data_IF_418375039213
#
_entry.id   IF_418375039213
#
_cell.length_a   1.000
_cell.length_b   1.000
_cell.length_c   1.000
_cell.angle_alpha   90.00
_cell.angle_beta   90.00
_cell.angle_gamma   90.00
#
_symmetry.space_group_name_H-M   'P 1'
#
loop_
_entity.id
_entity.type
_entity.pdbx_description
1 polymer ?
#
# COMPACT_ATOMS: atom_id res chain seq x y z
N UNK A 1 4.62 -12.49 -14.69
CA UNK A 1 3.78 -11.62 -12.97
C UNK A 1 2.80 -12.67 -12.49
N UNK A 2 1.98 -13.87 -13.36
CA UNK A 2 1.29 -14.78 -12.01
C UNK A 2 1.93 -15.96 -11.46
N UNK A 3 2.89 -16.26 -12.14
CA UNK A 3 4.30 -17.10 -11.65
C UNK A 3 4.78 -16.44 -10.17
N UNK A 4 5.13 -15.25 -10.46
CA UNK A 4 5.41 -14.38 -9.14
C UNK A 4 4.60 -13.91 -8.53
N UNK A 5 3.92 -14.35 -8.80
CA UNK A 5 2.73 -14.16 -7.48
C UNK A 5 2.39 -14.88 -6.68
N UNK A 6 2.17 -16.30 -7.53
CA UNK A 6 2.20 -17.42 -6.83
C UNK A 6 3.33 -18.16 -5.86
N UNK A 7 4.37 -17.75 -6.63
CA UNK A 7 6.06 -18.17 -5.80
C UNK A 7 5.86 -17.12 -4.77
N UNK A 8 5.06 -15.68 -4.36
CA UNK A 8 5.41 -15.21 -3.40
C UNK A 8 4.31 -15.69 -2.32
N UNK A 9 3.06 -15.97 -2.84
CA UNK A 9 2.03 -16.37 -2.04
C UNK A 9 2.50 -17.94 -1.17
N UNK A 10 3.19 -18.79 -2.44
CA UNK A 10 3.58 -20.30 -1.75
C UNK A 10 5.04 -19.71 -0.98
N UNK A 11 5.85 -19.14 -1.34
CA UNK A 11 6.86 -18.50 -0.09
C UNK A 11 6.46 -18.15 1.01
N UNK A 12 5.64 -16.90 0.78
CA UNK A 12 5.23 -16.49 2.33
C UNK A 12 3.96 -17.57 3.38
N UNK A 13 3.23 -18.37 2.77
CA UNK A 13 2.71 -19.60 3.64
C UNK A 13 3.04 -20.54 3.70
N UNK A 14 4.20 -20.43 3.06
CA UNK A 14 5.25 -22.17 3.25
C UNK A 14 5.69 -22.74 4.69
N UNK A 15 5.75 -21.55 5.46
CA UNK A 15 6.46 -21.07 7.27
C UNK A 15 5.16 -21.79 7.67
N UNK A 16 4.09 -21.20 7.32
CA UNK A 16 2.36 -22.04 8.36
C UNK A 16 2.71 -22.62 8.35
N UNK A 17 2.60 -24.04 7.03
CA UNK A 17 2.56 -25.40 6.98
C UNK A 17 4.44 -25.97 7.02
N UNK A 18 4.94 -25.49 7.80
CA UNK A 18 5.78 -25.89 8.48
C UNK A 18 6.06 -26.07 9.70
N UNK A 19 4.71 -25.31 10.17
CA UNK A 19 4.75 -24.85 11.95
C UNK A 19 4.90 -23.74 12.45
N UNK A 20 5.76 -22.80 11.76
CA UNK A 20 6.16 -21.53 12.53
C UNK A 20 5.19 -20.18 11.91
N UNK A 21 3.73 -20.82 11.83
CA UNK A 21 2.67 -19.74 11.72
C UNK A 21 2.63 -18.19 12.50
N UNK A 22 3.07 -18.63 14.01
CA UNK A 22 3.28 -17.92 14.92
C UNK A 22 4.76 -16.87 14.84
N UNK A 23 5.30 -17.37 14.16
CA UNK A 23 6.98 -16.48 14.45
C UNK A 23 6.83 -16.12 12.99
N UNK A 24 6.27 -16.28 11.81
CA UNK A 24 6.35 -15.53 10.09
C UNK A 24 5.04 -14.51 10.84
N UNK A 25 3.86 -14.51 11.49
CA UNK A 25 2.64 -13.57 11.73
C UNK A 25 2.75 -12.90 12.74
N UNK A 26 3.80 -12.90 13.77
CA UNK A 26 4.43 -11.69 14.77
C UNK A 26 4.30 -10.74 14.49
N UNK A 27 3.66 -9.76 15.23
CA UNK A 27 3.79 -8.07 15.49
C UNK A 27 5.42 -8.08 14.96
N UNK A 28 5.57 -6.69 14.29
CA UNK A 28 6.95 -6.17 13.33
C UNK A 28 7.40 -7.48 13.10
N UNK A 29 7.31 -8.53 12.58
CA UNK A 29 7.86 -9.64 12.25
C UNK A 29 8.66 -9.13 10.60
N UNK A 30 8.44 -10.93 10.02
CA UNK A 30 9.22 -10.53 8.69
C UNK A 30 8.66 -10.19 7.59
N UNK A 31 7.36 -10.73 8.09
CA UNK A 31 6.19 -10.55 6.90
C UNK A 31 6.01 -8.64 6.74
N UNK A 32 5.46 -8.09 8.42
CA UNK A 32 5.18 -6.32 8.25
C UNK A 32 6.49 -5.88 7.48
N UNK A 33 8.05 -6.11 8.04
CA UNK A 33 8.62 -5.71 7.82
C UNK A 33 8.98 -5.51 6.39
N UNK A 34 8.50 -7.09 5.84
CA UNK A 34 8.38 -7.13 3.89
C UNK A 34 7.40 -5.47 3.36
N UNK A 35 6.04 -6.46 3.81
CA UNK A 35 5.08 -5.11 3.73
C UNK A 35 5.77 -3.64 3.43
N UNK A 36 5.97 -3.17 4.73
CA UNK A 36 6.69 -1.24 4.59
C UNK A 36 7.78 -1.48 3.82
N UNK A 37 9.00 -2.29 3.35
CA UNK A 37 9.44 -2.25 2.23
C UNK A 37 9.23 -2.19 0.74
N UNK A 38 8.14 -2.74 0.58
CA UNK A 38 7.54 -2.68 -0.75
C UNK A 38 6.54 -1.33 -0.72
N UNK A 39 6.17 -1.09 0.26
CA UNK A 39 5.20 0.06 0.29
C UNK A 39 6.18 1.35 0.23
N UNK A 40 7.31 1.38 1.20
CA UNK A 40 8.32 2.44 0.71
C UNK A 40 9.22 2.78 -0.52
N UNK A 41 9.03 1.76 -1.44
CA UNK A 41 9.68 1.09 -2.64
C UNK A 41 8.40 1.87 -3.65
N UNK A 42 7.34 1.60 -3.32
CA UNK A 42 6.16 1.75 -4.49
C UNK A 42 6.31 3.94 -3.87
N UNK A 43 6.09 4.22 -3.06
CA UNK A 43 6.19 5.72 -2.95
C UNK A 43 7.14 6.22 -3.28
N UNK A 44 8.41 6.19 -2.83
CA UNK A 44 9.69 6.73 -3.49
C UNK A 44 9.77 6.58 -4.98
N UNK A 45 9.19 5.82 -5.93
CA UNK A 45 8.48 5.25 -7.25
C UNK A 45 7.98 6.34 -8.35
N UNK A 46 6.60 6.26 -6.86
CA UNK A 46 5.33 6.86 -7.74
C UNK A 46 6.27 8.92 -7.06
N UNK A 47 6.89 9.19 -6.19
CA UNK A 47 7.13 9.73 -6.32
C UNK A 47 8.66 10.62 -7.06
N UNK A 48 9.36 10.04 -7.34
CA UNK A 48 10.34 10.65 -8.49
C UNK A 48 9.53 10.71 -9.73
N UNK A 49 8.45 9.28 -10.27
CA UNK A 49 8.00 9.71 -11.07
C UNK A 49 6.81 10.53 -11.57
N UNK A 50 6.52 11.58 -10.46
CA UNK A 50 5.51 12.35 -10.40
C UNK A 50 6.11 13.48 -10.98
N UNK A 51 7.95 13.88 -10.85
CA UNK A 51 8.35 14.81 -11.41
C UNK A 51 8.76 14.97 -12.83
N UNK A 52 8.25 13.54 -13.37
CA UNK A 52 8.66 13.32 -14.91
C UNK A 52 7.16 13.09 -15.64
N UNK A 53 6.26 13.25 -15.31
CA UNK A 53 5.23 13.27 -15.62
C UNK A 53 4.62 14.38 -16.01
N UNK A 54 3.24 15.15 -16.96
CA UNK A 54 2.56 16.00 -16.91
C UNK A 54 1.71 16.77 -15.82
N UNK A 55 1.63 17.54 -15.29
CA UNK A 55 0.88 18.10 -14.30
C UNK A 55 -0.33 17.93 -13.94
N UNK A 56 -0.80 17.55 -15.24
CA UNK A 56 -2.16 17.27 -14.72
C UNK A 56 -2.45 15.33 -14.46
N UNK A 57 -1.62 14.49 -14.64
CA UNK A 57 -1.50 13.13 -13.87
C UNK A 57 -0.67 13.12 -13.32
N UNK A 58 0.32 14.17 -12.86
CA UNK A 58 0.83 14.56 -11.14
C UNK A 58 0.20 13.75 -10.23
N UNK A 59 -1.05 14.51 -10.14
CA UNK A 59 -1.87 13.87 -9.28
C UNK A 59 -2.23 12.95 -8.55
N UNK A 60 -2.63 11.98 -9.34
CA UNK A 60 -2.99 10.49 -8.93
C UNK A 60 -1.36 10.01 -8.60
N UNK A 61 -0.14 10.06 -9.29
CA UNK A 61 0.93 9.33 -8.23
C UNK A 61 1.00 10.39 -7.16
N UNK A 62 0.63 11.59 -6.45
CA UNK A 62 0.90 11.55 -5.34
C UNK A 62 0.01 11.21 -4.83
N UNK A 63 -1.34 10.93 -5.01
CA UNK A 63 -2.68 10.59 -4.03
C UNK A 63 -1.59 8.58 -3.98
N UNK A 64 -1.37 8.39 -4.99
CA UNK A 64 -0.41 6.43 -4.68
C UNK A 64 1.05 6.59 -3.52
N UNK A 65 1.18 7.53 -3.54
CA UNK A 65 2.47 7.65 -3.12
C UNK A 65 1.74 8.06 -1.54
N UNK A 66 1.21 8.71 -1.34
CA UNK A 66 0.18 8.91 0.03
C UNK A 66 -0.71 8.07 0.23
N UNK A 67 -1.48 7.07 -0.32
CA UNK A 67 -1.36 6.17 -0.20
C UNK A 67 -0.97 5.45 0.28
N UNK A 68 0.81 4.90 -0.08
CA UNK A 68 1.55 3.58 0.52
C UNK A 68 1.71 4.66 1.85
N UNK A 69 2.45 5.50 2.22
CA UNK A 69 2.70 6.14 3.28
C UNK A 69 1.36 5.92 4.74
N UNK A 70 0.21 6.33 4.32
CA UNK A 70 -1.12 5.60 4.63
C UNK A 70 -0.65 4.40 5.30
N UNK A 71 -0.34 3.46 4.71
CA UNK A 71 -0.29 2.10 5.00
C UNK A 71 1.03 1.50 5.80
N UNK A 72 2.13 2.95 5.36
CA UNK A 72 3.10 2.20 6.16
C UNK A 72 2.88 2.81 7.66
N UNK A 73 2.29 3.78 7.74
CA UNK A 73 1.72 4.47 8.93
C UNK A 73 1.12 3.61 10.10
N UNK A 74 0.33 2.71 8.98
CA UNK A 74 -0.53 1.55 9.92
C UNK A 74 -0.02 0.31 10.28
N UNK A 75 1.13 0.08 9.22
CA UNK A 75 1.59 -1.54 9.65
C UNK A 75 2.83 -1.16 10.94
N UNK A 76 3.62 0.29 10.72
CA UNK A 76 4.75 0.58 11.39
C UNK A 76 4.28 0.78 12.77
N UNK A 77 4.07 0.05 13.80
CA UNK A 77 4.55 0.14 15.14
C UNK A 77 5.15 0.59 15.79
N UNK A 78 5.40 2.40 15.85
CA UNK A 78 6.30 3.19 16.04
C UNK A 78 6.56 3.40 17.47
N UNK A 79 5.77 2.89 18.37
CA UNK A 79 5.64 3.00 19.56
C UNK A 79 6.50 2.31 20.41
N UNK A 80 6.75 1.12 19.72
CA UNK A 80 7.56 0.29 20.41
C UNK A 80 9.45 0.89 20.31
N UNK A 81 9.77 2.11 19.29
CA UNK A 81 10.91 2.05 18.64
C UNK A 81 11.21 3.06 19.49
N UNK A 82 13.14 3.31 19.33
CA UNK A 82 13.85 3.98 20.54
C UNK A 82 13.59 5.30 19.51
N UNK A 83 12.74 6.02 18.72
CA UNK A 83 12.75 7.14 18.55
C UNK A 83 12.34 8.72 18.96
N UNK A 84 12.76 9.73 18.69
CA UNK A 84 12.14 10.88 19.16
C UNK A 84 10.34 11.16 19.38
N UNK A 85 9.87 11.25 20.54
CA UNK A 85 8.64 11.47 20.85
C UNK A 85 7.83 12.04 20.19
N UNK A 86 7.95 13.03 18.74
CA UNK A 86 7.54 13.92 17.60
C UNK A 86 7.23 12.73 16.70
N UNK A 87 8.11 11.39 16.67
CA UNK A 87 8.17 10.63 15.85
C UNK A 87 6.90 9.58 15.86
N UNK A 88 6.91 9.07 17.27
CA UNK A 88 6.19 8.42 17.87
C UNK A 88 4.74 8.95 18.09
N UNK A 89 4.49 10.17 18.26
CA UNK A 89 3.02 11.18 17.69
C UNK A 89 2.78 11.16 16.28
N UNK A 90 3.43 11.29 15.53
CA UNK A 90 3.67 11.08 13.75
C UNK A 90 2.98 9.80 13.52
N UNK A 91 3.40 8.58 14.07
CA UNK A 91 3.06 7.32 13.50
C UNK A 91 1.97 6.64 14.51
N UNK A 92 1.66 7.26 15.85
CA UNK A 92 0.68 6.62 16.85
C UNK A 92 -0.75 7.82 16.62
N UNK A 93 -1.65 7.02 17.41
CA UNK A 93 -3.00 7.33 17.92
C UNK A 93 -3.50 8.82 16.78
N UNK A 94 -3.47 9.75 17.87
CA UNK A 94 -4.45 11.05 17.18
C UNK A 94 -3.24 11.63 16.01
N UNK A 95 -2.12 11.47 16.33
CA UNK A 95 -1.44 12.20 15.28
C UNK A 95 -0.79 11.69 13.81
N UNK A 96 -1.17 10.66 13.79
CA UNK A 96 -1.24 9.38 12.62
C UNK A 96 -2.76 9.95 12.06
N UNK A 97 -3.78 9.61 12.91
CA UNK A 97 -5.09 10.51 12.36
C UNK A 97 -5.28 11.71 11.52
N UNK A 98 -4.34 12.69 12.34
CA UNK A 98 -4.14 13.89 11.76
C UNK A 98 -3.44 14.16 10.10
N UNK A 99 -2.38 13.07 10.35
CA UNK A 99 -1.05 13.70 9.39
C UNK A 99 -2.18 13.06 8.13
N UNK A 100 -2.66 11.62 8.50
CA UNK A 100 -2.98 10.89 7.64
C UNK A 100 -4.39 12.07 6.96
N UNK A 101 -5.54 12.34 8.02
CA UNK A 101 -6.52 13.35 7.49
C UNK A 101 -6.18 14.54 6.44
N UNK A 102 -5.02 15.14 7.04
CA UNK A 102 -4.73 16.62 6.15
C UNK A 102 -4.43 16.14 4.70
N UNK A 103 -3.25 15.28 4.80
CA UNK A 103 -2.80 14.72 3.60
C UNK A 103 -3.84 14.18 2.39
N UNK A 104 -4.91 13.40 2.96
CA UNK A 104 -6.14 13.17 1.90
C UNK A 104 -6.85 14.17 1.59
N UNK A 105 -7.20 15.17 2.62
CA UNK A 105 -7.74 16.53 2.26
C UNK A 105 -7.09 17.18 1.51
N UNK A 106 -5.37 17.40 1.67
CA UNK A 106 -5.21 18.08 0.44
C UNK A 106 -5.04 17.70 -0.98
N UNK A 107 -4.82 16.57 -1.02
CA UNK A 107 -4.68 15.74 -2.52
C UNK A 107 -6.29 15.67 -2.67
N UNK A 108 -7.05 15.55 -1.82
CA UNK A 108 -8.39 15.46 -2.44
C UNK A 108 -8.89 16.98 -3.46
N UNK A 109 -8.33 18.21 -2.69
CA UNK A 109 -8.22 19.71 -3.39
C UNK A 109 -7.93 19.56 -4.35
N UNK A 110 -6.82 19.07 -4.23
CA UNK A 110 -6.00 19.06 -5.65
C UNK A 110 -6.49 18.16 -6.37
N UNK A 111 -7.16 16.55 -6.44
CA UNK A 111 -7.56 16.05 -7.09
C UNK A 111 -9.03 16.72 -8.02
N UNK A 112 -9.99 17.70 -6.86
CA UNK A 112 -11.27 18.55 -7.77
C UNK A 112 -10.75 18.98 -8.13
N UNK A 113 -9.23 19.84 -8.36
CA UNK A 113 -8.75 21.50 -9.35
C UNK A 113 -8.19 20.37 -10.72
N UNK A 114 -7.69 19.84 -10.85
CA UNK A 114 -6.98 18.70 -11.47
C UNK A 114 -8.30 18.04 -12.44
N UNK A 115 -9.45 17.59 -11.99
CA UNK A 115 -10.35 16.96 -12.50
C UNK A 115 -10.88 17.03 -14.20
N UNK A 116 -10.99 19.00 -14.23
CA UNK A 116 -11.15 19.09 -15.56
C UNK A 116 -10.34 18.40 -16.90
N UNK A 117 -9.15 18.67 -16.31
CA UNK A 117 -7.72 17.79 -16.82
C UNK A 117 -7.66 16.06 -17.38
N UNK A 118 -8.23 15.69 -16.14
CA UNK A 118 -8.31 14.44 -15.42
C UNK A 118 -9.16 13.44 -16.33
N UNK A 119 -10.33 14.51 -16.41
CA UNK A 119 -11.60 13.53 -17.09
C UNK A 119 -11.76 13.15 -18.83
N UNK A 120 -10.35 13.74 -19.58
CA UNK A 120 -10.51 13.11 -21.07
C UNK A 120 -9.74 12.32 -21.19
N UNK A 121 -8.47 12.08 -19.87
CA UNK A 121 -7.54 10.70 -19.91
C UNK A 121 -8.09 9.64 -19.29
N UNK A 122 -9.33 10.11 -18.11
CA UNK A 122 -9.70 9.00 -17.11
C UNK A 122 -9.70 7.54 -17.85
N UNK A 123 -10.61 7.89 -18.58
CA UNK A 123 -10.97 5.90 -19.45
C UNK A 123 -9.75 5.47 -19.58
N UNK A 124 -8.38 6.13 -20.16
CA UNK A 124 -7.41 5.37 -20.52
C UNK A 124 -6.79 4.94 -19.92
N UNK A 125 -6.69 6.05 -18.45
CA UNK A 125 -5.86 5.79 -17.07
C UNK A 125 -6.32 4.78 -16.88
N UNK A 126 -7.85 4.53 -16.63
CA UNK A 126 -8.21 3.07 -15.79
C UNK A 126 -8.35 2.09 -16.09
N UNK A 127 -7.88 1.83 -17.66
CA UNK A 127 -7.59 0.79 -18.38
C UNK A 127 -5.93 0.40 -18.74
N UNK A 128 -5.48 1.21 -18.07
CA UNK A 128 -3.70 0.72 -17.80
C UNK A 128 -3.45 -0.11 -17.20
N UNK A 129 -2.43 -0.83 -17.37
CA UNK A 129 -2.25 -2.17 -16.17
C UNK A 129 -1.71 -1.29 -15.19
N UNK A 130 -1.06 -0.07 -14.74
CA UNK A 130 -1.07 0.41 -13.40
C UNK A 130 -2.13 0.64 -12.44
N UNK A 131 -3.65 1.28 -13.23
CA UNK A 131 -4.94 1.32 -12.62
C UNK A 131 -5.35 -0.48 -12.01
N UNK A 132 -5.37 -1.41 -12.95
CA UNK A 132 -5.50 -2.54 -12.94
C UNK A 132 -5.10 -3.29 -11.70
N UNK A 133 -3.36 -2.99 -11.63
CA UNK A 133 -2.98 -3.44 -10.66
C UNK A 133 -3.19 -2.82 -9.36
N UNK A 134 -3.48 -1.61 -9.08
CA UNK A 134 -3.84 -0.97 -7.89
C UNK A 134 -5.17 -1.19 -7.43
N UNK A 135 -6.33 -1.65 -8.65
CA UNK A 135 -7.45 -1.84 -8.17
C UNK A 135 -7.20 -3.67 -7.63
N UNK A 136 -6.70 -4.33 -8.21
CA UNK A 136 -6.78 -5.98 -7.46
C UNK A 136 -5.82 -5.77 -6.43
N UNK A 137 -4.86 -5.11 -6.12
CA UNK A 137 -4.22 -4.78 -4.52
C UNK A 137 -4.95 -4.11 -3.63
N UNK A 138 -6.16 -3.31 -3.98
CA UNK A 138 -6.95 -2.61 -3.32
C UNK A 138 -8.32 -3.73 -2.76
N UNK A 139 -8.20 -4.51 -3.97
CA UNK A 139 -9.13 -5.81 -3.58
C UNK A 139 -8.48 -6.89 -2.43
N UNK A 140 -7.20 -7.35 -2.44
CA UNK A 140 -6.19 -7.98 -1.65
C UNK A 140 -6.71 -7.28 -0.45
N UNK A 141 -6.25 -5.71 -0.06
CA UNK A 141 -6.34 -4.85 1.37
C UNK A 141 -7.55 -5.30 1.58
N UNK A 142 -8.71 -5.35 1.32
CA UNK A 142 -9.95 -5.43 1.31
C UNK A 142 -10.66 -6.56 2.09
N UNK A 143 -9.94 -7.72 0.95
CA UNK A 143 -10.04 -9.05 1.43
C UNK A 143 -9.69 -9.45 2.98
N UNK A 144 -8.30 -9.03 3.08
CA UNK A 144 -7.29 -8.94 4.13
C UNK A 144 -7.94 -8.50 5.45
N UNK A 145 -8.38 -7.31 5.29
CA UNK A 145 -9.53 -6.80 6.60
C UNK A 145 -10.37 -7.44 6.70
N UNK A 146 -11.03 -8.64 5.94
CA UNK A 146 -12.38 -9.54 6.44
C UNK A 146 -11.63 -10.36 7.60
N UNK A 147 -10.66 -11.01 7.38
CA UNK A 147 -9.72 -11.66 8.12
C UNK A 147 -9.13 -11.32 9.80
N UNK A 148 -9.48 -10.27 9.94
CA UNK A 148 -8.92 -8.96 11.10
C UNK A 148 -9.46 -10.28 12.25
N UNK A 149 -8.82 -9.99 13.67
CA UNK A 149 -9.23 -10.43 14.42
C UNK A 149 -10.73 -10.48 15.02
N UNK A 150 -10.87 -9.22 14.99
CA UNK A 150 -12.36 -8.95 15.15
C UNK A 150 -13.92 -9.22 14.86
N UNK A 151 -13.78 -9.64 13.55
CA UNK A 151 -14.46 -9.99 12.63
C UNK A 151 -15.16 -11.80 12.22
N UNK A 152 -13.60 -12.67 12.53
CA UNK A 152 -13.90 -13.98 12.11
C UNK A 152 -12.81 -15.05 12.52
N UNK A 153 -13.68 -15.52 14.17
CA UNK A 153 -12.44 -16.56 14.72
C UNK A 153 -12.32 -18.06 13.73
N UNK A 154 -11.54 -17.53 13.20
CA UNK A 154 -10.48 -18.46 12.48
C UNK A 154 -9.24 -18.58 13.20
N UNK A 155 -8.80 -19.91 13.36
CA UNK A 155 -7.79 -20.28 14.08
C UNK A 155 -6.35 -19.87 13.28
N UNK A 156 -6.22 -19.13 12.61
CA UNK A 156 -4.61 -18.95 11.37
C UNK A 156 -5.49 -17.31 10.35
N UNK A 157 -6.83 -16.41 11.37
CA UNK A 157 -7.37 -15.49 10.92
C UNK A 157 -6.05 -14.21 10.45
N UNK A 158 -5.22 -14.41 11.20
CA UNK A 158 -4.24 -13.21 11.24
C UNK A 158 -2.81 -13.47 10.07
N UNK A 159 -2.72 -14.89 9.68
CA UNK A 159 -1.90 -15.46 8.68
C UNK A 159 -2.30 -15.08 7.45
N UNK A 160 -3.71 -15.37 6.66
CA UNK A 160 -4.35 -15.19 5.80
C UNK A 160 -4.19 -13.67 6.09
N UNK A 161 -4.54 -12.87 7.05
CA UNK A 161 -4.84 -11.28 6.85
C UNK A 161 -3.39 -10.58 6.21
N UNK A 162 -2.72 -10.99 7.17
CA UNK A 162 -1.00 -10.56 6.62
C UNK A 162 -0.81 -11.49 5.08
N UNK A 163 -0.90 -12.37 4.59
CA UNK A 163 -0.54 -13.06 3.08
C UNK A 163 -1.36 -11.94 2.37
N UNK A 164 -2.56 -11.86 2.68
CA UNK A 164 -3.50 -11.08 1.45
C UNK A 164 -2.50 -9.17 1.51
N UNK A 165 -2.48 -8.71 2.77
CA UNK A 165 -1.88 -7.36 2.60
C UNK A 165 -0.44 -7.54 2.05
N UNK A 166 0.11 -8.75 2.04
CA UNK A 166 1.47 -8.55 1.32
C UNK A 166 1.51 -8.79 -0.30
N UNK A 167 0.49 -9.50 -0.09
CA UNK A 167 0.30 -9.51 -2.04
C UNK A 167 -0.18 -8.21 -2.59
N UNK A 168 -1.28 -7.77 -1.48
CA UNK A 168 -1.67 -5.82 -2.21
C UNK A 168 -0.39 -5.45 -2.42
N UNK A 169 0.35 -5.64 -0.96
CA UNK A 169 1.60 -4.17 -1.21
C UNK A 169 2.51 -4.53 -2.20
N UNK A 170 2.90 -5.85 -2.99
CA UNK A 170 3.44 -6.23 -3.52
C UNK A 170 2.70 -5.73 -5.02
N UNK A 171 1.43 -6.46 -5.11
CA UNK A 171 0.84 -5.43 -6.62
C UNK A 171 0.92 -4.17 -6.87
N UNK A 172 1.08 -2.83 -5.84
CA UNK A 172 1.25 -1.80 -5.42
C UNK A 172 2.47 -0.91 -5.83
N UNK A 173 3.85 -2.19 -5.60
CA UNK A 173 4.82 -1.87 -6.24
C UNK A 173 5.38 -2.22 -7.90
N UNK A 174 4.63 -3.31 -8.31
CA UNK A 174 4.37 -3.74 -9.54
C UNK A 174 3.72 -2.75 -10.24
N UNK A 175 2.20 -2.05 -9.51
CA UNK A 175 1.92 -0.53 -9.81
C UNK A 175 3.10 0.55 -10.01
N UNK A 176 3.62 0.73 -9.05
CA UNK A 176 4.48 1.65 -9.35
C UNK A 176 5.47 1.42 -10.20
N UNK A 177 5.79 0.18 -10.44
CA UNK A 177 6.86 -0.03 -11.49
C UNK A 177 6.64 0.18 -12.58
N UNK A 178 5.38 -0.23 -13.03
CA UNK A 178 4.37 -0.20 -14.52
C UNK A 178 4.24 1.33 -14.79
N UNK A 179 4.21 1.93 -13.86
CA UNK A 179 3.69 3.89 -13.83
C UNK A 179 4.31 4.72 -15.04
N UNK A 180 5.58 4.09 -15.43
CA UNK A 180 5.97 4.72 -16.39
C UNK A 180 5.05 4.44 -17.53
N UNK A 181 4.07 3.85 -18.06
CA UNK A 181 3.10 3.69 -18.68
C UNK A 181 2.03 4.99 -18.87
N UNK A 182 2.16 5.39 -17.96
CA UNK A 182 0.91 6.82 -17.50
C UNK A 182 1.99 7.73 -17.78
N UNK A 183 3.44 8.02 -17.86
CA UNK A 183 4.44 9.00 -17.88
C UNK A 183 4.59 9.24 -19.88
N UNK A 184 4.09 8.31 -20.26
CA UNK A 184 4.59 8.17 -22.01
C UNK A 184 3.28 8.95 -22.47
N UNK A 185 2.33 9.34 -21.87
CA UNK A 185 1.02 9.74 -21.94
C UNK A 185 0.95 11.04 -22.14
#
# INVERSE_FOLDING_TARGET
>A
MFYLLLALFVFLVSPAFAGEADVVAQENGILENTQVAFLLLSALILVVQSFAVARNVRCILWMGAWFCLSCILRELDVEDLAVPQWVVWAGSGMGRNLIMGAGWITLGVLAIKSYPELKGSFGRIARSRTAILVFIAGTMLLLGSLFDHESVMIERGKLLEEAFETIGYFLLLLAALTSRSISKM
#
